data_IF_761571940767
#
_entry.id   IF_761571940767
#
_cell.length_a   1.000
_cell.length_b   1.000
_cell.length_c   1.000
_cell.angle_alpha   90.00
_cell.angle_beta   90.00
_cell.angle_gamma   90.00
#
_symmetry.space_group_name_H-M   'P 1'
#
loop_
_entity.id
_entity.type
_entity.pdbx_description
1 polymer ?
#
# COMPACT_ATOMS: atom_id res chain seq x y z
N UNK A 1 -9.77 9.79 -5.69
CA UNK A 1 -10.79 9.87 -7.13
C UNK A 1 -10.98 11.21 -7.61
N UNK A 2 -10.50 11.57 -9.19
CA UNK A 2 -10.65 12.53 -10.01
C UNK A 2 -10.95 11.74 -10.97
N UNK A 3 -12.03 12.19 -11.88
CA UNK A 3 -13.13 13.18 -11.18
C UNK A 3 -14.01 12.71 -9.81
N UNK A 4 -14.52 14.14 -9.14
CA UNK A 4 -15.16 13.73 -8.21
C UNK A 4 -16.57 13.37 -8.33
N UNK A 5 -17.52 12.10 -8.10
CA UNK A 5 -19.23 12.19 -8.28
C UNK A 5 -19.99 13.74 -8.12
N UNK A 6 -20.38 14.17 -9.57
CA UNK A 6 -21.23 15.96 -9.60
C UNK A 6 -20.80 16.84 -9.13
N UNK A 7 -19.03 16.79 -9.02
CA UNK A 7 -18.29 17.71 -8.93
C UNK A 7 -17.86 18.76 -10.05
N UNK A 8 -17.83 20.04 -10.10
CA UNK A 8 -18.16 20.87 -11.77
C UNK A 8 -16.78 21.63 -11.34
N UNK A 9 -15.75 21.33 -10.87
CA UNK A 9 -14.78 22.23 -10.71
C UNK A 9 -13.57 21.90 -12.09
N UNK A 10 -12.75 23.20 -12.12
CA UNK A 10 -11.94 22.74 -13.45
C UNK A 10 -10.90 21.51 -13.31
N UNK A 11 -10.32 21.17 -12.01
CA UNK A 11 -9.64 19.59 -12.39
C UNK A 11 -11.12 18.41 -12.46
N UNK A 12 -11.96 18.57 -11.94
CA UNK A 12 -12.73 17.38 -12.70
C UNK A 12 -13.75 17.52 -14.03
N UNK A 13 -13.79 18.81 -14.43
CA UNK A 13 -14.10 19.03 -16.22
C UNK A 13 -13.25 18.36 -16.62
N UNK A 14 -11.79 18.82 -16.63
CA UNK A 14 -10.58 18.47 -17.33
C UNK A 14 -10.37 16.65 -17.38
N UNK A 15 -10.90 16.45 -15.97
CA UNK A 15 -10.55 14.97 -16.00
C UNK A 15 -11.61 13.81 -16.72
N UNK A 16 -13.09 14.69 -17.33
CA UNK A 16 -14.04 14.28 -17.57
C UNK A 16 -13.92 14.23 -18.94
N UNK A 17 -13.52 15.03 -19.87
CA UNK A 17 -12.92 15.73 -21.00
C UNK A 17 -11.47 14.90 -21.34
N UNK A 18 -10.92 14.64 -20.52
CA UNK A 18 -9.34 13.93 -20.97
C UNK A 18 -8.92 12.80 -19.46
N UNK A 19 -9.23 11.95 -19.90
CA UNK A 19 -9.18 10.76 -18.98
C UNK A 19 -7.53 10.50 -18.17
N UNK A 20 -6.99 10.96 -18.87
CA UNK A 20 -5.31 11.14 -18.29
C UNK A 20 -4.86 11.87 -17.13
N UNK A 21 -6.06 12.82 -17.06
CA UNK A 21 -5.86 13.82 -15.60
C UNK A 21 -6.99 13.07 -14.51
N UNK A 22 -7.44 11.56 -14.50
CA UNK A 22 -7.96 11.15 -14.05
C UNK A 22 -7.43 10.87 -12.79
N UNK A 23 -8.08 10.31 -11.65
CA UNK A 23 -6.78 9.79 -10.43
C UNK A 23 -7.50 8.71 -10.20
N UNK A 24 -7.07 7.62 -9.90
CA UNK A 24 -7.43 6.31 -9.17
C UNK A 24 -7.27 6.61 -7.61
N UNK A 25 -7.60 5.43 -6.84
CA UNK A 25 -7.29 5.11 -5.44
C UNK A 25 -5.65 5.37 -5.52
N UNK A 26 -4.97 5.72 -4.28
CA UNK A 26 -3.39 5.56 -4.13
C UNK A 26 -2.89 4.59 -4.17
N UNK A 27 -2.38 4.21 -4.86
CA UNK A 27 -1.60 2.85 -4.47
C UNK A 27 0.24 2.71 -5.07
N UNK A 28 1.02 2.08 -5.20
CA UNK A 28 1.86 1.59 -6.02
C UNK A 28 2.53 0.55 -5.84
N UNK A 29 3.20 0.02 -6.85
CA UNK A 29 4.25 -1.25 -6.86
C UNK A 29 6.17 -1.21 -7.08
N UNK A 30 6.47 -2.25 -6.64
CA UNK A 30 7.83 -2.20 -6.97
C UNK A 30 8.07 -3.21 -7.46
N UNK A 31 8.97 -3.26 -8.71
CA UNK A 31 8.88 -4.44 -9.38
C UNK A 31 10.93 -4.94 -9.78
N UNK A 32 11.25 -5.70 -9.56
CA UNK A 32 12.31 -6.20 -9.80
C UNK A 32 13.10 -7.49 -9.95
N UNK A 33 13.37 -7.45 -10.99
CA UNK A 33 13.39 -8.99 -11.90
C UNK A 33 12.54 -9.72 -12.29
N UNK A 34 11.24 -9.11 -12.53
CA UNK A 34 10.07 -9.38 -12.61
C UNK A 34 9.09 -10.25 -11.48
N UNK A 35 9.55 -9.55 -9.96
CA UNK A 35 9.20 -10.28 -9.01
C UNK A 35 8.02 -8.56 -8.53
N UNK A 36 7.14 -8.52 -7.87
CA UNK A 36 6.39 -7.74 -7.83
C UNK A 36 5.57 -7.48 -6.17
N UNK A 37 6.23 -6.23 -5.59
CA UNK A 37 5.58 -6.14 -4.08
C UNK A 37 4.67 -5.46 -4.46
N UNK A 38 3.38 -5.21 -4.18
CA UNK A 38 2.36 -3.95 -4.21
C UNK A 38 2.50 -3.52 -2.61
N UNK A 39 1.90 -1.70 -2.77
CA UNK A 39 2.00 -1.34 -1.60
C UNK A 39 0.34 -0.64 -1.70
N UNK A 40 -0.58 -0.70 -0.99
CA UNK A 40 -2.02 -1.38 -0.86
C UNK A 40 -2.86 -2.03 -2.06
N UNK A 41 -3.49 -2.31 -2.00
CA UNK A 41 -4.27 -3.28 -3.51
C UNK A 41 -5.55 -2.54 -3.14
N UNK A 42 -6.01 -1.77 -4.17
CA UNK A 42 -6.89 -1.08 -4.69
C UNK A 42 -7.54 -0.57 -5.86
N UNK A 43 -6.85 -1.16 -6.77
CA UNK A 43 -6.74 -1.10 -8.13
C UNK A 43 -7.88 -1.45 -8.39
N UNK A 44 -8.61 -1.26 -9.30
CA UNK A 44 -10.61 -1.84 -9.52
C UNK A 44 -10.13 -2.74 -10.63
N UNK A 45 -8.69 -2.84 -11.49
CA UNK A 45 -8.31 -3.96 -12.80
C UNK A 45 -7.24 -4.36 -11.70
N UNK A 46 -7.18 -4.39 -10.50
CA UNK A 46 -5.82 -5.12 -10.03
C UNK A 46 -5.58 -6.81 -10.54
N UNK A 47 -6.81 -7.56 -10.92
CA UNK A 47 -6.48 -8.93 -11.38
C UNK A 47 -5.96 -8.39 -12.61
N UNK A 48 -6.46 -7.91 -13.68
CA UNK A 48 -6.03 -7.98 -14.76
C UNK A 48 -4.64 -7.14 -15.23
N UNK A 49 -3.97 -6.52 -14.19
CA UNK A 49 -2.94 -5.70 -14.50
C UNK A 49 -1.88 -6.81 -13.53
N UNK A 50 -2.36 -7.80 -12.72
CA UNK A 50 -1.59 -8.71 -12.28
C UNK A 50 -2.19 -10.23 -12.38
N UNK A 51 -1.73 -11.28 -13.12
CA UNK A 51 -2.04 -12.28 -13.33
C UNK A 51 -1.94 -13.50 -12.14
N UNK A 52 -2.54 -14.34 -11.74
CA UNK A 52 -2.26 -15.07 -11.07
C UNK A 52 -0.45 -15.63 -11.09
N UNK A 53 -0.28 -16.01 -9.72
CA UNK A 53 1.29 -15.89 -9.54
C UNK A 53 2.36 -14.31 -9.71
N UNK A 54 1.78 -13.53 -10.43
CA UNK A 54 2.00 -12.17 -10.11
C UNK A 54 2.49 -11.58 -9.50
N UNK A 55 1.80 -11.75 -8.34
CA UNK A 55 2.01 -11.04 -7.03
C UNK A 55 2.92 -12.01 -5.69
N UNK A 56 4.07 -11.20 -5.57
CA UNK A 56 4.49 -12.03 -4.17
C UNK A 56 4.54 -11.96 -2.97
N UNK A 57 4.11 -10.26 -2.83
CA UNK A 57 3.94 -9.74 -1.32
C UNK A 57 3.11 -8.50 -1.56
N UNK A 58 2.20 -8.59 -0.20
CA UNK A 58 1.56 -6.95 -0.50
C UNK A 58 1.97 -6.26 0.97
N UNK A 59 2.49 -4.50 0.72
CA UNK A 59 2.21 -3.96 1.99
C UNK A 59 1.48 -3.05 2.28
N UNK A 60 0.57 -3.09 2.97
CA UNK A 60 -0.85 -2.05 3.15
C UNK A 60 -0.20 -1.32 4.31
N UNK A 61 -0.52 0.27 3.86
CA UNK A 61 -0.83 1.43 5.05
C UNK A 61 -1.23 1.17 5.78
N UNK A 62 -2.50 0.90 5.48
CA UNK A 62 -3.47 0.54 6.71
C UNK A 62 -4.45 0.02 6.27
N UNK A 63 -6.34 -0.33 6.91
CA UNK A 63 -7.53 -0.83 6.31
C UNK A 63 -8.05 -0.42 6.00
N UNK A 64 -8.14 0.86 5.25
CA UNK A 64 -9.48 1.97 4.98
C UNK A 64 -9.85 1.01 4.08
N UNK A 65 -10.62 0.97 3.37
CA UNK A 65 -11.51 0.54 2.02
C UNK A 65 -11.03 0.92 0.94
N UNK A 66 -10.41 1.80 0.58
CA UNK A 66 -10.14 2.72 -0.17
C UNK A 66 -8.42 2.11 -0.80
N UNK A 67 -7.79 1.66 -0.08
CA UNK A 67 -6.69 0.87 0.30
C UNK A 67 -6.38 -0.70 0.09
N UNK A 68 -7.59 -1.11 0.42
CA UNK A 68 -7.63 -2.88 0.64
C UNK A 68 -8.88 -3.62 -0.43
N UNK A 69 -9.78 -2.78 -1.09
CA UNK A 69 -10.98 -3.09 -1.37
C UNK A 69 -10.76 -4.19 -2.68
N UNK A 70 -9.62 -4.04 -3.42
CA UNK A 70 -9.04 -5.33 -4.71
C UNK A 70 -8.97 -6.54 -3.84
N UNK A 71 -8.56 -6.28 -2.33
CA UNK A 71 -8.23 -7.65 -1.54
C UNK A 71 -9.52 -8.58 -1.71
N UNK A 72 -10.61 -8.12 -1.46
CA UNK A 72 -11.89 -8.89 -1.71
C UNK A 72 -11.87 -9.39 -2.69
N UNK A 73 -11.71 -9.25 -3.99
CA UNK A 73 -11.56 -10.06 -5.37
C UNK A 73 -10.59 -11.21 -5.43
N UNK A 74 -9.32 -10.68 -4.45
CA UNK A 74 -7.85 -11.09 -5.04
C UNK A 74 -8.07 -12.50 -4.04
N UNK A 75 -8.66 -12.67 -2.74
CA UNK A 75 -8.47 -13.62 -1.99
C UNK A 75 -9.28 -14.90 -2.28
N UNK A 76 -10.07 -14.71 -3.31
CA UNK A 76 -10.94 -16.14 -3.60
C UNK A 76 -9.71 -17.30 -4.90
N UNK A 77 -8.52 -16.33 -4.72
CA UNK A 77 -7.24 -17.36 -5.80
C UNK A 77 -7.50 -18.32 -5.49
N UNK A 78 -6.41 -19.38 -6.47
CA UNK A 78 -6.52 -20.74 -6.35
C UNK A 78 -5.10 -21.74 -5.74
N UNK A 79 -4.83 -22.06 -5.46
CA UNK A 79 -3.59 -22.77 -5.34
C UNK A 79 -2.28 -21.87 -4.77
N UNK A 80 -2.38 -20.34 -4.36
CA UNK A 80 -1.09 -19.53 -3.79
C UNK A 80 -1.60 -19.36 -2.64
N UNK A 81 -0.63 -18.25 -2.27
CA UNK A 81 -0.29 -17.61 -0.87
C UNK A 81 0.43 -16.66 -0.84
N UNK A 82 -0.58 -15.17 -0.46
CA UNK A 82 0.36 -13.81 -0.74
C UNK A 82 0.69 -13.67 0.15
N UNK A 83 1.79 -13.27 1.03
CA UNK A 83 2.18 -12.99 2.26
C UNK A 83 1.91 -11.10 2.05
N UNK A 84 0.96 -10.90 2.92
CA UNK A 84 0.02 -9.30 3.34
C UNK A 84 1.07 -8.57 4.68
N UNK A 85 1.78 -8.05 4.61
CA UNK A 85 2.63 -7.26 5.44
C UNK A 85 1.66 -6.14 6.04
N UNK A 86 1.62 -5.08 7.05
CA UNK A 86 0.42 -3.96 7.38
C UNK A 86 1.11 -3.55 9.08
N UNK A 87 0.03 -2.71 8.99
CA UNK A 87 -0.38 -1.97 10.82
C UNK A 87 -0.68 -3.11 11.64
N UNK A 88 -0.65 -3.44 12.70
CA UNK A 88 -1.24 -3.66 13.92
C UNK A 88 -2.50 -3.31 14.08
N UNK A 89 -3.34 -3.68 13.12
CA UNK A 89 -4.89 -3.20 13.32
C UNK A 89 -5.65 -4.27 13.87
N UNK A 90 -6.20 -4.46 14.57
CA UNK A 90 -6.77 -5.71 15.53
C UNK A 90 -8.34 -6.35 14.43
N UNK A 91 -8.70 -5.11 13.97
CA UNK A 91 -9.99 -4.87 13.04
C UNK A 91 -9.94 -5.68 11.72
N UNK A 92 -8.67 -4.69 11.29
CA UNK A 92 -8.82 -5.14 9.65
C UNK A 92 -9.68 -4.49 9.24
N UNK A 93 -10.16 -4.63 7.76
CA UNK A 93 -11.01 -4.53 6.78
C UNK A 93 -12.70 -5.83 6.80
N UNK A 94 -13.72 -5.52 6.99
CA UNK A 94 -14.45 -6.28 6.89
C UNK A 94 -14.10 -7.60 7.78
N UNK A 95 -14.27 -8.85 6.43
CA UNK A 95 -14.28 -9.83 7.07
C UNK A 95 -12.68 -10.48 6.52
N UNK A 96 -12.38 -9.88 6.14
CA UNK A 96 -10.76 -10.21 5.41
C UNK A 96 -9.96 -10.86 6.31
N UNK A 97 -10.11 -10.72 7.76
CA UNK A 97 -9.13 -11.47 8.46
C UNK A 97 -9.83 -12.61 8.94
N UNK A 98 -10.96 -12.78 8.96
CA UNK A 98 -11.96 -14.18 9.19
C UNK A 98 -11.86 -15.01 7.78
N UNK A 99 -12.00 -14.84 6.80
CA UNK A 99 -11.95 -15.18 5.29
C UNK A 99 -10.68 -14.81 4.52
N UNK A 100 -9.36 -15.19 4.78
CA UNK A 100 -8.37 -14.59 4.23
C UNK A 100 -8.27 -15.01 2.75
N UNK A 101 -8.78 -16.31 2.70
CA UNK A 101 -8.43 -17.24 1.19
C UNK A 101 -6.89 -17.28 1.34
N UNK A 102 -6.30 -16.79 0.04
CA UNK A 102 -5.16 -17.08 -0.22
C UNK A 102 -4.07 -15.67 0.42
N UNK A 103 -4.83 -15.08 0.80
CA UNK A 103 -4.27 -14.01 1.68
C UNK A 103 -3.14 -14.33 2.77
N UNK A 104 -1.94 -13.80 3.22
CA UNK A 104 -1.48 -14.28 4.26
C UNK A 104 -1.20 -13.23 5.11
N UNK A 105 -1.73 -12.87 6.17
CA UNK A 105 -1.69 -11.42 6.91
C UNK A 105 -0.79 -12.01 7.78
N UNK A 106 0.46 -11.33 7.53
CA UNK A 106 1.27 -11.61 8.40
C UNK A 106 1.22 -10.45 10.04
N UNK A 107 2.19 -11.21 10.61
CA UNK A 107 2.27 -10.38 12.34
C UNK A 107 2.95 -9.22 11.89
N UNK A 108 2.56 -7.62 12.49
CA UNK A 108 2.83 -6.55 12.30
C UNK A 108 4.23 -6.72 12.63
N UNK A 109 4.83 -5.52 11.86
CA UNK A 109 6.68 -5.35 12.03
C UNK A 109 6.70 -3.95 13.51
N UNK A 110 7.58 -4.11 14.58
CA UNK A 110 7.58 -2.66 14.87
C UNK A 110 8.07 -1.87 14.22
N UNK A 111 7.54 -0.58 14.62
CA UNK A 111 7.83 0.67 13.65
C UNK A 111 9.56 0.99 14.18
N UNK A 112 10.48 1.49 12.82
CA UNK A 112 11.40 1.22 12.45
C UNK A 112 11.95 -0.06 12.28
N UNK A 113 11.25 -0.92 12.80
CA UNK A 113 12.29 -2.70 12.74
C UNK A 113 11.71 -2.51 10.80
N UNK A 114 13.15 -2.75 10.09
CA UNK A 114 13.05 -2.85 8.82
C UNK A 114 13.19 -4.70 8.62
N UNK A 115 12.71 -4.89 7.18
CA UNK A 115 12.47 -6.62 6.60
C UNK A 115 13.10 -6.38 5.30
N UNK A 116 13.59 -7.50 4.83
CA UNK A 116 13.61 -7.48 3.19
C UNK A 116 12.60 -8.07 2.72
N UNK A 117 12.39 -7.43 0.99
CA UNK A 117 11.73 -8.32 0.63
C UNK A 117 13.07 -8.68 -0.42
N UNK A 118 13.30 -9.38 -0.80
CA UNK A 118 14.71 -9.78 -1.80
C UNK A 118 15.58 -8.95 -1.21
N UNK A 119 16.49 -8.22 -2.13
CA UNK A 119 17.76 -7.08 -1.93
C UNK A 119 16.72 -5.76 -1.49
N UNK A 120 15.77 -5.55 -1.04
CA UNK A 120 15.04 -4.32 -1.17
C UNK A 120 14.92 -4.43 0.77
N UNK A 121 15.12 -3.47 1.22
CA UNK A 121 15.26 -3.03 2.90
C UNK A 121 13.86 -1.69 3.06
N UNK A 122 13.11 -2.52 3.55
CA UNK A 122 11.72 -2.05 3.86
C UNK A 122 12.06 -1.59 5.19
N UNK A 123 11.62 -0.07 5.67
CA UNK A 123 11.17 0.25 7.24
C UNK A 123 10.33 0.43 6.73
N UNK A 124 9.31 0.24 8.58
CA UNK A 124 7.73 0.66 8.40
C UNK A 124 8.27 2.03 9.48
N UNK A 125 7.58 2.53 8.86
CA UNK A 125 7.38 4.25 9.80
C UNK A 125 5.64 4.85 9.99
N UNK A 126 5.72 5.26 11.14
CA UNK A 126 4.07 5.05 11.98
C UNK A 126 3.97 6.63 11.81
N UNK A 127 2.59 6.75 10.96
CA UNK A 127 1.97 8.40 10.14
C UNK A 127 0.64 8.33 11.03
N UNK A 128 0.56 9.72 11.30
CA UNK A 128 -0.70 10.29 12.28
C UNK A 128 -1.80 10.20 10.88
N UNK A 129 -2.68 9.23 11.31
CA UNK A 129 -3.90 9.31 10.52
C UNK A 129 -5.32 8.47 11.34
N UNK A 130 -6.33 8.84 10.89
CA UNK A 130 -7.33 7.99 11.73
C UNK A 130 -7.71 6.08 12.25
N UNK A 131 -6.84 5.53 11.31
CA UNK A 131 -6.61 3.84 11.77
C UNK A 131 -5.20 3.88 12.30
N UNK A 132 -4.48 2.65 12.56
CA UNK A 132 -3.15 1.98 12.33
C UNK A 132 -2.29 2.38 11.06
N UNK A 133 -1.76 3.00 10.77
CA UNK A 133 -1.28 3.63 9.42
C UNK A 133 0.45 3.60 9.80
N UNK A 134 0.53 3.28 8.78
CA UNK A 134 2.21 2.89 8.31
C UNK A 134 2.66 3.56 6.92
N UNK A 135 3.66 4.50 7.09
CA UNK A 135 4.34 4.97 5.88
C UNK A 135 5.30 3.33 5.83
N UNK A 136 6.46 3.73 4.34
CA UNK A 136 7.17 2.93 3.93
C UNK A 136 8.59 3.53 3.49
N UNK A 137 9.70 3.26 4.02
CA UNK A 137 11.23 3.27 3.40
C UNK A 137 11.59 2.12 2.62
N UNK A 138 12.19 2.53 1.41
CA UNK A 138 12.18 1.49 0.61
C UNK A 138 13.99 1.52 0.46
N UNK A 139 14.73 1.27 0.58
CA UNK A 139 16.11 1.38 -0.07
C UNK A 139 16.54 0.65 -0.59
N UNK A 140 17.31 0.68 -2.19
CA UNK A 140 18.09 -0.24 -2.71
C UNK A 140 18.80 0.37 -3.37
N UNK A 141 20.36 -0.57 -3.58
CA UNK A 141 21.08 -0.34 -3.88
C UNK A 141 21.61 1.48 -4.00
N UNK A 142 21.63 1.72 -2.76
CA UNK A 142 22.52 3.39 -2.20
C UNK A 142 21.13 4.10 -2.79
N UNK A 143 20.06 3.73 -3.40
CA UNK A 143 18.70 4.81 -3.40
C UNK A 143 17.65 4.57 -2.44
N UNK A 144 17.26 5.25 -1.63
CA UNK A 144 15.72 5.55 -1.22
C UNK A 144 14.64 6.20 -1.62
N UNK A 145 13.40 5.58 -1.83
CA UNK A 145 12.18 5.72 -1.50
C UNK A 145 11.39 6.48 0.07
N UNK A 146 10.50 7.29 0.02
CA UNK A 146 9.79 6.78 1.29
C UNK A 146 8.09 6.91 0.65
N UNK A 147 7.28 6.13 0.80
CA UNK A 147 6.11 6.01 1.09
C UNK A 147 5.08 6.51 1.98
N UNK A 148 4.90 7.69 2.14
CA UNK A 148 4.23 8.43 3.01
C UNK A 148 2.69 8.59 2.99
N UNK A 149 2.06 8.03 2.89
CA UNK A 149 0.39 7.72 2.79
C UNK A 149 -0.16 7.20 3.50
N UNK A 150 -1.55 7.00 4.09
CA UNK A 150 -1.65 8.90 4.26
C UNK A 150 -1.69 9.12 5.82
N UNK A 151 -1.66 10.59 5.81
CA UNK A 151 -1.12 11.33 7.16
C UNK A 151 -1.62 12.55 6.87
N UNK A 152 -1.50 13.24 7.98
CA UNK A 152 -2.19 15.08 7.60
C UNK A 152 -0.71 15.16 8.16
N UNK A 153 0.35 14.46 8.88
CA UNK A 153 1.97 15.30 9.25
C UNK A 153 2.35 13.77 9.85
N UNK A 154 3.41 14.19 9.98
CA UNK A 154 4.75 13.46 10.22
C UNK A 154 4.69 13.08 11.74
N UNK A 155 4.86 12.26 12.97
CA UNK A 155 5.22 12.20 13.86
C UNK A 155 6.65 12.45 14.26
N UNK A 156 7.15 13.41 15.53
CA UNK A 156 8.21 13.90 15.63
C UNK A 156 9.28 12.83 15.63
N UNK A 157 9.03 11.68 16.29
CA UNK A 157 10.10 10.13 16.28
C UNK A 157 10.51 10.45 14.89
N UNK A 158 9.62 9.92 13.90
CA UNK A 158 9.43 9.83 12.37
C UNK A 158 10.31 10.63 11.56
N UNK A 159 10.07 12.22 11.75
CA UNK A 159 11.24 13.41 11.42
C UNK A 159 12.44 13.18 11.98
N UNK A 160 12.66 12.99 13.35
CA UNK A 160 13.65 12.80 13.47
C UNK A 160 14.49 11.76 12.91
N UNK A 161 13.80 10.39 12.99
CA UNK A 161 14.53 9.37 12.25
C UNK A 161 14.64 9.46 10.70
N UNK A 162 14.00 10.57 9.94
CA UNK A 162 14.26 10.77 8.80
C UNK A 162 16.12 11.87 8.98
N UNK A 163 16.15 12.97 9.85
CA UNK A 163 17.36 13.68 9.72
C UNK A 163 18.24 12.56 10.30
N UNK A 164 18.15 11.84 11.42
CA UNK A 164 19.46 10.72 11.28
C UNK A 164 20.09 9.64 10.58
N UNK A 165 19.50 9.23 9.01
CA UNK A 165 19.54 8.75 8.22
C UNK A 165 19.43 9.20 7.20
N UNK A 166 19.42 10.25 6.82
CA UNK A 166 19.79 11.49 5.97
C UNK A 166 20.93 11.57 4.73
N UNK A 167 22.00 10.01 5.25
CA UNK A 167 23.57 10.22 5.36
C UNK A 167 23.44 9.07 4.34
#
# INVERSE_FOLDING_TARGET
>A
MLPVYGCQCIACERARENPVYSLGKTSAYISDQGWNLLIDANAEDLLRRFPAGSIDSIVLTHYHMDHVQSLFDLRWGLNLSIPVFGPDDPVGCDDLFKHPGILDFKAARQPFEHFYWRDIRITPVPLIHSKPCLGYVFEYRGKRIAYLTDTVDLPEKVKQWFEGNLM
#
